data_IF_088339564399
#
_entry.id   IF_088339564399
#
_cell.length_a   1.000
_cell.length_b   1.000
_cell.length_c   1.000
_cell.angle_alpha   90.00
_cell.angle_beta   90.00
_cell.angle_gamma   90.00
#
_symmetry.space_group_name_H-M   'P 1'
#
loop_
_entity.id
_entity.type
_entity.pdbx_description
1 polymer ?
#
# COMPACT_ATOMS: atom_id res chain seq x y z
N UNK A 1 11.18 3.61 2.97
CA UNK A 1 10.84 4.63 1.96
C UNK A 1 11.48 6.07 2.24
N UNK A 2 10.80 6.39 3.59
CA UNK A 2 11.11 8.03 4.11
C UNK A 2 12.49 8.26 4.11
N UNK A 3 13.05 7.40 5.30
CA UNK A 3 15.01 7.98 5.06
C UNK A 3 15.10 7.94 3.62
N UNK A 4 14.92 6.89 3.04
CA UNK A 4 16.05 6.92 2.30
C UNK A 4 15.66 8.45 0.86
N UNK A 5 14.26 8.51 1.27
CA UNK A 5 13.96 10.10 0.44
C UNK A 5 14.61 11.39 0.94
N UNK A 6 14.52 11.37 2.17
CA UNK A 6 15.20 12.49 3.05
C UNK A 6 16.70 12.33 2.85
N UNK A 7 17.01 10.89 2.73
CA UNK A 7 19.16 10.87 2.09
C UNK A 7 19.10 11.59 0.93
N UNK A 8 17.90 11.42 0.19
CA UNK A 8 18.45 11.56 -1.06
C UNK A 8 18.37 13.39 -1.77
N UNK A 9 17.22 13.82 -1.26
CA UNK A 9 16.39 15.28 -1.84
C UNK A 9 16.16 15.74 -0.28
N UNK A 10 16.88 15.17 0.86
CA UNK A 10 16.71 16.26 1.97
C UNK A 10 15.40 16.53 2.26
N UNK A 11 14.98 17.15 3.24
CA UNK A 11 13.65 17.79 4.34
C UNK A 11 12.79 16.91 3.23
N UNK A 12 11.55 16.07 3.73
CA UNK A 12 10.60 15.13 3.15
C UNK A 12 9.35 15.55 4.50
N UNK A 13 8.31 16.06 3.72
CA UNK A 13 6.80 16.77 4.27
C UNK A 13 6.25 15.21 3.85
N UNK A 14 5.85 14.27 4.90
CA UNK A 14 4.82 13.28 4.44
C UNK A 14 3.63 12.48 5.50
N UNK A 15 2.70 12.49 5.28
CA UNK A 15 1.24 12.10 5.58
C UNK A 15 1.20 10.66 5.23
N UNK A 16 0.16 9.55 6.51
CA UNK A 16 -0.02 8.47 6.09
C UNK A 16 -1.63 8.74 6.32
N UNK A 17 -2.28 7.90 5.79
CA UNK A 17 -3.61 7.64 6.20
C UNK A 17 -3.98 6.56 6.15
N UNK A 18 -5.04 6.35 7.08
CA UNK A 18 -5.97 5.23 6.64
C UNK A 18 -7.17 4.91 5.76
N UNK A 19 -7.43 4.25 5.02
CA UNK A 19 -8.88 4.10 3.91
C UNK A 19 -9.22 2.98 4.24
N UNK A 20 -9.44 2.11 5.13
CA UNK A 20 -10.28 1.01 4.96
C UNK A 20 -11.67 0.90 4.78
N UNK A 21 -12.26 2.18 5.07
CA UNK A 21 -13.58 2.16 4.96
C UNK A 21 -14.19 1.51 3.85
N UNK A 22 -12.80 2.18 2.72
CA UNK A 22 -12.91 2.04 1.19
C UNK A 22 -12.93 0.80 1.06
N UNK A 23 -12.14 0.10 1.58
CA UNK A 23 -11.91 -1.58 1.46
C UNK A 23 -13.40 -2.43 2.05
N UNK A 24 -13.73 -2.04 2.88
CA UNK A 24 -15.11 -2.46 3.75
C UNK A 24 -16.43 -2.30 3.02
N UNK A 25 -16.44 -1.27 2.12
CA UNK A 25 -17.87 -1.28 1.59
C UNK A 25 -17.71 -2.42 0.06
N UNK A 26 -19.15 -2.40 -0.02
CA UNK A 26 -19.51 -3.97 -0.84
C UNK A 26 -20.10 -3.21 -2.41
N UNK A 27 -20.26 -1.68 -2.15
CA UNK A 27 -20.89 -0.92 -3.29
C UNK A 27 -20.66 0.48 -2.29
N UNK A 28 -20.74 1.42 -3.38
CA UNK A 28 -21.12 2.88 -3.69
C UNK A 28 -19.32 3.49 -3.03
N UNK A 29 -18.31 2.50 -3.54
CA UNK A 29 -17.26 2.99 -2.89
C UNK A 29 -16.81 4.18 -3.05
N UNK A 30 -17.08 4.96 -4.29
CA UNK A 30 -16.96 6.44 -4.77
C UNK A 30 -17.38 7.44 -3.74
N UNK A 31 -18.55 7.07 -2.95
CA UNK A 31 -18.90 8.15 -2.52
C UNK A 31 -18.05 8.38 -1.06
N UNK A 32 -16.61 7.20 -0.80
CA UNK A 32 -15.71 7.40 0.77
C UNK A 32 -14.64 8.22 -0.58
N UNK A 33 -14.68 8.43 -1.69
CA UNK A 33 -13.09 9.13 -2.59
C UNK A 33 -13.02 10.45 -1.60
N UNK A 34 -14.23 11.03 -1.58
CA UNK A 34 -13.66 12.97 -1.34
C UNK A 34 -13.27 12.58 -0.05
N UNK A 35 -13.16 11.49 1.16
CA UNK A 35 -12.53 11.52 2.50
C UNK A 35 -10.79 11.88 1.99
N UNK A 36 -10.25 11.48 0.95
CA UNK A 36 -8.90 12.03 0.61
C UNK A 36 -8.66 13.53 0.32
N UNK A 37 -9.72 14.33 -0.02
CA UNK A 37 -9.50 15.64 -0.58
C UNK A 37 -8.18 16.53 0.32
N UNK A 38 -8.74 15.88 1.91
CA UNK A 38 -7.51 17.05 2.90
C UNK A 38 -6.06 16.74 2.81
N UNK A 39 -5.86 15.20 1.85
CA UNK A 39 -4.63 14.81 1.82
C UNK A 39 -4.32 15.16 0.59
N UNK A 40 -4.83 15.54 -0.43
CA UNK A 40 -4.57 15.53 -1.58
C UNK A 40 -4.12 16.87 -2.48
N UNK A 41 -3.12 17.12 -3.03
CA UNK A 41 -3.38 18.72 -3.47
C UNK A 41 -1.95 18.63 -5.16
N UNK A 42 -1.61 19.29 -5.69
CA UNK A 42 -0.88 19.60 -6.57
C UNK A 42 0.99 19.54 -6.25
N UNK A 43 1.11 20.08 -5.36
CA UNK A 43 1.99 19.98 -4.32
C UNK A 43 2.58 19.15 -3.76
N UNK A 44 1.69 17.60 -4.23
CA UNK A 44 2.07 16.14 -3.47
C UNK A 44 3.40 15.77 -5.14
N UNK A 45 4.18 14.96 -4.34
CA UNK A 45 5.57 14.72 -5.26
C UNK A 45 5.54 13.34 -5.48
N UNK A 46 4.93 12.32 -4.71
CA UNK A 46 5.33 10.69 -4.35
C UNK A 46 3.82 10.32 -3.67
N UNK A 47 2.32 9.88 -4.34
CA UNK A 47 1.13 9.33 -3.53
C UNK A 47 2.03 7.54 -3.91
N UNK A 48 1.81 6.47 -2.93
CA UNK A 48 1.76 5.19 -2.66
C UNK A 48 0.50 4.49 -2.20
N UNK A 49 0.04 3.52 -2.81
CA UNK A 49 -1.20 2.78 -2.60
C UNK A 49 -1.21 1.69 -2.75
N UNK A 50 -1.23 1.21 -0.85
CA UNK A 50 -1.59 -0.30 -1.15
C UNK A 50 -2.70 -0.72 0.40
N UNK A 51 -3.47 -0.85 -0.92
CA UNK A 51 -4.99 -1.08 -0.30
C UNK A 51 -5.19 -2.29 -1.01
N UNK A 52 -6.17 -3.08 -0.35
CA UNK A 52 -6.80 -4.37 -1.03
C UNK A 52 -7.07 -5.45 0.01
N UNK A 53 -6.11 -5.36 0.57
CA UNK A 53 -6.44 -7.15 1.38
C UNK A 53 -7.26 -7.08 2.44
N UNK A 54 -8.24 -6.42 2.78
CA UNK A 54 -9.43 -6.27 3.59
C UNK A 54 -10.65 -6.23 2.68
N UNK A 55 -10.07 -6.53 1.25
CA UNK A 55 -11.40 -6.38 0.36
C UNK A 55 -12.34 -7.80 0.58
N UNK A 56 -12.87 -7.77 0.50
CA UNK A 56 -14.11 -9.50 0.78
C UNK A 56 -15.04 -9.26 -0.35
N UNK A 57 -15.73 -8.23 -1.13
CA UNK A 57 -16.41 -8.56 -2.18
C UNK A 57 -15.42 -7.70 -3.44
N UNK A 58 -15.04 -8.34 -3.84
CA UNK A 58 -14.18 -8.27 -5.37
C UNK A 58 -14.46 -7.76 -6.62
N UNK A 59 -16.70 -7.90 -6.43
CA UNK A 59 -17.12 -7.95 -7.93
C UNK A 59 -17.19 -6.77 -7.94
N UNK A 60 -16.79 -5.65 -7.41
CA UNK A 60 -16.43 -4.26 -8.13
C UNK A 60 -15.59 -3.82 -8.31
N UNK A 61 -14.36 -4.34 -7.56
CA UNK A 61 -13.14 -4.33 -7.37
C UNK A 61 -12.35 -3.18 -8.22
N UNK A 62 -12.15 -4.32 -9.13
CA UNK A 62 -10.93 -3.25 -10.35
C UNK A 62 -11.88 -2.06 -10.74
N UNK A 63 -13.47 -2.06 -10.96
CA UNK A 63 -13.43 -0.59 -11.61
C UNK A 63 -13.57 -0.12 -10.21
N UNK A 64 -13.54 -0.39 -9.49
CA UNK A 64 -13.67 1.00 -8.00
C UNK A 64 -12.20 1.29 -8.08
N UNK A 65 -11.25 0.39 -8.03
CA UNK A 65 -9.79 0.82 -7.51
C UNK A 65 -9.15 1.39 -8.70
N UNK A 66 -9.73 1.33 -9.96
CA UNK A 66 -9.64 2.75 -11.17
C UNK A 66 -10.57 3.49 -10.79
N UNK A 67 -11.64 3.70 -10.47
CA UNK A 67 -11.98 4.96 -10.40
C UNK A 67 -10.98 5.53 -8.70
N UNK A 68 -10.38 5.01 -7.81
CA UNK A 68 -9.93 5.78 -7.16
C UNK A 68 -8.49 6.55 -7.42
N UNK A 69 -7.63 5.58 -8.68
CA UNK A 69 -6.66 5.78 -9.08
C UNK A 69 -6.97 7.34 -10.10
N UNK A 70 -8.12 7.26 -10.58
CA UNK A 70 -8.96 8.52 -11.76
C UNK A 70 -9.10 9.96 -10.60
N UNK A 71 -9.07 9.71 -9.37
CA UNK A 71 -9.77 10.37 -8.35
C UNK A 71 -8.33 11.11 -8.08
N UNK A 72 -7.81 10.35 -7.89
CA UNK A 72 -6.27 10.33 -6.89
C UNK A 72 -5.44 11.46 -8.32
N UNK A 73 -5.34 10.94 -9.29
CA UNK A 73 -5.00 11.73 -10.59
C UNK A 73 -5.49 12.97 -10.83
N UNK A 74 -6.32 13.24 -10.69
CA UNK A 74 -7.18 14.52 -11.13
C UNK A 74 -6.61 15.51 -9.58
N UNK A 75 -6.79 14.99 -8.50
CA UNK A 75 -6.37 15.72 -7.05
C UNK A 75 -5.45 16.48 -6.91
N UNK A 76 -4.46 15.34 -7.25
CA UNK A 76 -2.41 15.52 -7.11
C UNK A 76 -2.03 15.15 -8.63
N UNK A 77 -2.27 16.39 -9.32
CA UNK A 77 -1.95 16.22 -10.95
C UNK A 77 -0.54 15.65 -11.44
N UNK A 78 0.41 16.74 -10.22
CA UNK A 78 1.69 16.56 -10.58
C UNK A 78 2.24 14.96 -9.38
N UNK A 79 1.60 14.33 -9.25
CA UNK A 79 1.85 13.32 -8.11
C UNK A 79 2.61 12.20 -8.72
N UNK A 80 3.67 11.62 -8.91
CA UNK A 80 3.70 9.96 -9.00
C UNK A 80 2.95 9.29 -8.60
N UNK A 81 2.04 8.48 -9.15
CA UNK A 81 1.46 7.55 -8.55
C UNK A 81 1.81 5.67 -8.46
N UNK A 82 2.51 5.33 -7.16
CA UNK A 82 2.84 3.87 -6.91
C UNK A 82 1.69 3.03 -6.50
N UNK A 83 1.28 2.08 -6.99
CA UNK A 83 0.58 1.07 -6.22
C UNK A 83 1.19 -0.22 -6.22
N UNK A 84 1.05 -0.66 -4.65
CA UNK A 84 1.47 -1.49 -4.60
C UNK A 84 0.79 -3.00 -4.35
N UNK A 85 1.63 -3.79 -4.77
CA UNK A 85 0.45 -5.19 -4.58
C UNK A 85 0.41 -5.62 -3.25
N UNK A 86 -0.62 -6.71 -3.06
CA UNK A 86 -1.08 -7.63 -2.08
C UNK A 86 -0.17 -8.22 -1.32
N UNK A 87 0.12 -8.22 0.00
CA UNK A 87 1.41 -9.33 0.46
C UNK A 87 0.41 -10.49 0.69
N UNK A 88 -0.72 -10.62 0.74
CA UNK A 88 -1.05 -11.95 1.17
C UNK A 88 -2.23 -12.37 -0.75
N UNK A 89 -1.88 -13.02 -1.21
CA UNK A 89 -2.74 -13.49 -2.70
C UNK A 89 -4.03 -14.38 -1.57
N UNK A 90 -4.98 -14.00 -2.57
CA UNK A 90 -6.63 -13.55 -2.42
C UNK A 90 -7.32 -13.55 -3.63
N UNK A 91 -7.76 -14.23 -4.61
CA UNK A 91 -8.58 -14.26 -5.63
C UNK A 91 -7.97 -13.55 -6.31
N UNK A 92 -8.92 -12.73 -7.18
CA UNK A 92 -7.85 -12.01 -7.86
C UNK A 92 -8.23 -10.67 -7.87
N UNK A 93 -7.88 -9.97 -6.41
CA UNK A 93 -7.86 -8.51 -6.09
C UNK A 93 -6.86 -8.02 -6.24
N UNK A 94 -5.44 -8.67 -6.80
CA UNK A 94 -4.23 -8.11 -7.40
C UNK A 94 -4.01 -7.89 -8.77
N UNK A 95 -4.39 -8.77 -9.37
CA UNK A 95 -4.76 -9.06 -11.00
C UNK A 95 -5.47 -7.36 -11.01
N UNK A 96 -6.77 -7.40 -10.09
CA UNK A 96 -7.61 -6.51 -10.60
C UNK A 96 -7.21 -5.13 -10.27
N UNK A 97 -6.25 -5.07 -9.63
CA UNK A 97 -5.20 -3.65 -9.19
C UNK A 97 -4.52 -3.60 -10.35
N UNK A 98 -3.88 -4.25 -10.52
CA UNK A 98 -3.11 -4.42 -11.86
C UNK A 98 -3.71 -3.54 -12.78
N UNK A 99 -4.73 -4.52 -13.56
CA UNK A 99 -5.45 -4.18 -14.57
C UNK A 99 -5.43 -2.36 -14.45
N UNK A 100 -6.30 -1.75 -13.23
CA UNK A 100 -6.58 -0.77 -12.90
C UNK A 100 -5.38 0.16 -13.43
N UNK A 101 -4.37 0.36 -12.70
CA UNK A 101 -3.23 0.29 -13.08
C UNK A 101 -2.83 0.50 -14.62
N UNK A 102 -2.44 -0.52 -15.14
CA UNK A 102 -2.73 -0.30 -16.60
C UNK A 102 -3.97 0.71 -17.44
N UNK A 103 -5.20 0.34 -17.01
CA UNK A 103 -5.83 1.35 -17.16
C UNK A 103 -5.57 3.06 -17.42
N UNK A 104 -4.92 3.27 -15.79
CA UNK A 104 -4.48 4.65 -15.50
C UNK A 104 -3.26 5.34 -15.56
N UNK A 105 -2.27 4.33 -16.40
CA UNK A 105 -0.76 4.70 -16.59
C UNK A 105 -0.14 5.29 -15.21
N UNK A 106 -0.69 3.99 -14.52
CA UNK A 106 -0.14 3.97 -12.63
C UNK A 106 1.34 3.15 -12.91
N UNK A 107 2.34 3.55 -12.11
CA UNK A 107 3.02 2.21 -11.96
C UNK A 107 2.79 1.01 -10.91
N UNK A 108 3.15 -0.59 -10.93
CA UNK A 108 2.66 -0.95 -10.50
C UNK A 108 4.15 -1.49 -9.67
N UNK A 109 3.74 -1.63 -8.29
CA UNK A 109 5.50 -2.47 -7.69
C UNK A 109 4.27 -3.68 -7.23
N UNK A 110 4.64 -5.26 -7.87
CA UNK A 110 4.40 -6.19 -7.75
C UNK A 110 5.10 -6.96 -6.67
N UNK A 111 4.76 -7.74 -5.96
CA UNK A 111 5.00 -8.07 -4.65
C UNK A 111 5.29 -9.34 -4.95
N UNK A 112 5.86 -10.27 -5.97
CA UNK A 112 6.19 -11.73 -6.24
C UNK A 112 7.45 -12.07 -5.88
N UNK A 113 7.66 -12.97 -5.00
CA UNK A 113 8.89 -13.45 -4.24
C UNK A 113 8.81 -12.94 -2.69
N UNK A 114 7.59 -11.59 -2.50
CA UNK A 114 8.05 -11.63 -1.41
C UNK A 114 6.70 -12.19 -0.39
N UNK A 115 5.58 -11.87 -1.34
CA UNK A 115 4.23 -12.20 -0.87
C UNK A 115 4.18 -13.58 -0.68
N UNK A 116 3.37 -14.10 0.22
CA UNK A 116 2.87 -15.34 0.89
C UNK A 116 4.16 -16.29 0.99
N UNK A 117 5.42 -15.39 1.31
CA UNK A 117 6.85 -16.42 2.05
C UNK A 117 6.86 -16.25 3.26
N UNK A 118 7.01 -17.61 4.00
CA UNK A 118 7.11 -17.29 4.94
C UNK A 118 8.13 -17.01 5.62
N UNK A 119 9.46 -16.35 5.31
CA UNK A 119 10.40 -15.89 5.43
C UNK A 119 10.61 -14.88 5.64
N UNK A 120 9.33 -13.83 5.14
CA UNK A 120 9.14 -12.43 5.39
C UNK A 120 8.43 -12.13 6.36
N UNK A 121 7.27 -13.30 7.24
CA UNK A 121 6.89 -12.99 7.83
C UNK A 121 7.40 -13.08 9.26
N UNK A 122 6.53 -12.27 10.24
CA UNK A 122 6.89 -11.71 11.64
C UNK A 122 7.04 -12.83 12.64
N UNK A 123 6.26 -14.15 12.50
CA UNK A 123 6.30 -15.46 13.04
C UNK A 123 5.81 -15.36 14.53
N UNK A 124 5.42 -16.50 14.55
CA UNK A 124 5.12 -16.74 16.26
C UNK A 124 6.55 -16.69 17.06
N UNK A 125 6.01 -16.49 18.14
CA UNK A 125 6.88 -16.54 19.36
C UNK A 125 8.55 -15.42 19.14
N UNK A 126 8.00 -14.37 18.03
CA UNK A 126 8.68 -13.32 17.49
C UNK A 126 8.96 -12.09 18.51
N UNK A 127 9.67 -11.57 19.78
CA UNK A 127 9.57 -10.70 20.84
C UNK A 127 9.59 -9.48 19.39
N UNK A 128 9.07 -8.42 20.11
CA UNK A 128 8.35 -7.08 19.58
C UNK A 128 8.30 -5.56 20.75
N UNK A 129 8.90 -4.65 20.36
CA UNK A 129 8.27 -3.66 20.93
C UNK A 129 7.27 -2.82 21.24
N UNK A 130 6.48 -3.26 21.82
CA UNK A 130 5.26 -2.16 22.13
C UNK A 130 5.56 -0.83 21.72
N UNK A 131 4.61 0.07 21.82
CA UNK A 131 4.24 1.50 21.77
C UNK A 131 5.32 2.21 23.22
N UNK A 132 4.88 1.11 24.46
CA UNK A 132 5.21 1.89 25.14
C UNK A 132 6.98 1.03 26.01
N UNK A 133 7.66 0.66 24.75
CA UNK A 133 9.28 -0.16 24.82
C UNK A 133 8.91 -1.01 25.67
N UNK A 134 7.67 -1.96 26.05
CA UNK A 134 7.78 -3.34 26.60
C UNK A 134 8.11 -4.66 25.55
N UNK A 135 8.92 -5.67 25.57
CA UNK A 135 9.07 -6.76 24.99
C UNK A 135 7.77 -7.34 24.88
N UNK A 136 7.10 -7.97 23.99
CA UNK A 136 5.71 -8.85 23.84
C UNK A 136 6.06 -9.97 22.87
N UNK A 137 5.95 -11.19 23.30
CA UNK A 137 5.70 -12.16 22.01
C UNK A 137 4.34 -12.14 21.51
N UNK A 138 4.97 -12.49 20.20
CA UNK A 138 3.96 -12.78 19.41
C UNK A 138 3.16 -13.81 19.20
N UNK A 139 1.78 -14.42 19.87
CA UNK A 139 1.36 -15.29 20.04
C UNK A 139 0.04 -15.49 19.39
N UNK A 140 -0.44 -14.99 18.43
CA UNK A 140 -1.31 -14.68 17.67
C UNK A 140 -1.12 -15.10 16.41
N UNK A 141 -1.79 -16.37 15.49
CA UNK A 141 -1.60 -16.63 14.08
C UNK A 141 -1.73 -15.43 12.97
N UNK A 142 -2.91 -14.98 13.27
CA UNK A 142 -3.38 -13.86 12.07
C UNK A 142 -2.30 -12.73 12.36
N UNK A 143 -1.42 -12.18 13.30
CA UNK A 143 -0.38 -11.28 13.55
C UNK A 143 1.31 -12.04 13.32
N UNK A 144 0.99 -13.00 13.05
CA UNK A 144 2.52 -13.71 13.10
C UNK A 144 2.76 -13.84 11.10
N UNK A 145 1.38 -14.12 10.44
CA UNK A 145 1.45 -13.84 9.25
C UNK A 145 1.77 -12.42 8.61
N UNK A 146 1.51 -11.40 9.23
CA UNK A 146 1.89 -10.13 8.96
C UNK A 146 3.79 -10.61 8.40
N UNK A 147 4.27 -8.84 7.61
CA UNK A 147 5.67 -8.65 6.99
C UNK A 147 6.15 -8.39 8.78
N UNK A 148 6.91 -9.07 8.78
CA UNK A 148 7.96 -8.72 9.68
C UNK A 148 8.93 -7.68 9.62
N UNK A 149 10.45 -7.07 10.31
CA UNK A 149 11.24 -6.57 9.98
C UNK A 149 11.67 -7.17 8.45
N UNK A 150 12.43 -8.13 8.04
CA UNK A 150 12.67 -8.54 6.66
C UNK A 150 11.19 -8.19 5.60
N UNK A 151 10.57 -8.45 6.08
CA UNK A 151 9.29 -8.77 4.87
C UNK A 151 8.91 -6.91 4.86
N UNK A 152 9.11 -6.59 5.58
CA UNK A 152 8.47 -4.63 5.50
C UNK A 152 9.84 -3.98 4.98
N UNK A 153 11.64 -4.40 5.53
CA UNK A 153 12.47 -4.47 4.67
C UNK A 153 12.27 -4.26 3.07
N UNK A 154 12.01 -5.51 2.61
CA UNK A 154 11.99 -6.34 1.27
C UNK A 154 10.80 -5.52 0.56
N UNK A 155 9.61 -5.09 0.81
CA UNK A 155 9.06 -4.27 0.54
C UNK A 155 9.17 -2.81 -0.34
N UNK A 156 9.95 -2.23 1.25
CA UNK A 156 10.73 -1.22 0.73
C UNK A 156 11.65 -0.81 -0.23
N UNK A 157 12.48 -1.97 -0.19
CA UNK A 157 13.49 -2.08 -1.00
C UNK A 157 12.68 -2.40 -2.37
N UNK A 158 11.82 -2.45 -2.77
CA UNK A 158 11.01 -3.12 -3.75
C UNK A 158 10.72 -1.60 -4.47
N UNK A 159 10.10 -0.79 -3.76
CA UNK A 159 9.35 0.52 -4.27
C UNK A 159 10.31 1.52 -4.13
N UNK A 160 11.57 1.28 -3.34
CA UNK A 160 12.61 2.03 -3.84
C UNK A 160 13.44 2.34 -4.94
N UNK A 161 13.80 0.78 -5.59
CA UNK A 161 13.69 0.22 -7.14
C UNK A 161 12.80 0.61 -7.59
N UNK A 162 11.73 0.85 -7.79
CA UNK A 162 10.81 1.37 -8.81
C UNK A 162 10.81 3.03 -8.97
N UNK A 163 10.96 4.04 -7.26
CA UNK A 163 11.20 5.20 -7.42
C UNK A 163 12.26 5.54 -8.38
N UNK A 164 13.53 4.88 -8.44
CA UNK A 164 14.18 5.28 -9.04
C UNK A 164 14.60 4.95 -10.50
N UNK A 165 14.04 4.07 -10.85
CA UNK A 165 13.28 3.69 -12.37
C UNK A 165 12.22 4.97 -13.40
N UNK A 166 11.97 5.84 -11.80
CA UNK A 166 10.92 6.84 -12.34
C UNK A 166 11.69 8.16 -12.80
N UNK A 167 12.75 8.35 -12.24
CA UNK A 167 13.36 9.08 -12.05
C UNK A 167 14.44 9.10 -13.96
#
# INVERSE_FOLDING_TARGET
>A
VKNYLENKKGTVTWHVTNFSTFEAQISDREEFLPLLDPYLSDEIDLITIQLGENVNDITTWGIDFENLLKYVKKKASNAKVIVIGDFWSKGNRDDQKQHATIAQNVTYVSLDGIKDNKEYYAGMGTLVEDSEGNMKEINHEGVAIHPGDKGMRAIADRIIEVINSMN
#
